data_IF_105112749674
#
_entry.id   IF_105112749674
#
_cell.length_a   1.000
_cell.length_b   1.000
_cell.length_c   1.000
_cell.angle_alpha   90.00
_cell.angle_beta   90.00
_cell.angle_gamma   90.00
#
_symmetry.space_group_name_H-M   'P 1'
#
loop_
_entity.id
_entity.type
_entity.pdbx_description
1 polymer ?
#
# COMPACT_ATOMS: atom_id res chain seq x y z
N UNK A 1 3.66 -16.73 -3.63
CA UNK A 1 3.90 -15.25 -3.85
C UNK A 1 5.25 -14.94 -4.19
N UNK A 2 6.31 -14.43 -4.88
CA UNK A 2 7.86 -13.92 -4.45
C UNK A 2 7.69 -12.65 -5.05
N UNK A 3 7.84 -11.95 -3.42
CA UNK A 3 7.75 -10.71 -3.27
C UNK A 3 9.51 -9.68 -4.07
N UNK A 4 9.38 -9.27 -5.52
CA UNK A 4 10.48 -9.03 -5.60
C UNK A 4 10.11 -8.05 -6.83
N UNK A 5 11.33 -7.48 -7.04
CA UNK A 5 11.57 -5.75 -7.47
C UNK A 5 11.12 -5.92 -9.03
N UNK A 6 9.81 -5.26 -9.58
CA UNK A 6 9.80 -5.22 -10.75
C UNK A 6 8.41 -6.44 -11.45
N UNK A 7 8.34 -6.89 -10.26
CA UNK A 7 7.21 -7.41 -10.00
C UNK A 7 5.19 -6.65 -9.57
N UNK A 8 4.40 -7.03 -10.06
CA UNK A 8 3.50 -6.08 -9.13
C UNK A 8 3.20 -6.48 -7.93
N UNK A 9 2.78 -5.23 -6.80
CA UNK A 9 3.00 -4.99 -5.77
C UNK A 9 1.61 -5.62 -5.59
N UNK A 10 1.68 -5.80 -4.23
CA UNK A 10 0.78 -7.11 -3.07
C UNK A 10 -0.14 -5.98 -2.89
N UNK A 11 -1.60 -6.31 -3.64
CA UNK A 11 -2.76 -5.72 -3.49
C UNK A 11 -2.92 -5.44 -2.07
N UNK A 12 -3.63 -4.16 -1.49
CA UNK A 12 -4.06 -3.81 -0.19
C UNK A 12 -5.42 -3.12 -0.38
N UNK A 13 -6.00 -3.04 0.57
CA UNK A 13 -7.33 -2.34 0.82
C UNK A 13 -7.00 -2.46 2.54
N UNK A 14 -6.48 -0.81 3.19
CA UNK A 14 -6.04 -0.22 3.71
C UNK A 14 -6.94 0.86 4.32
N UNK A 15 -7.55 1.05 5.68
CA UNK A 15 -8.45 2.60 6.21
C UNK A 15 -7.33 3.25 6.23
N UNK A 16 -7.69 4.33 6.21
CA UNK A 16 -6.68 5.58 6.53
C UNK A 16 -7.62 6.07 8.05
N UNK A 17 -7.00 7.31 8.81
CA UNK A 17 -7.11 7.98 9.70
C UNK A 17 -8.62 8.42 10.21
N UNK A 18 -9.35 8.43 8.52
CA UNK A 18 -10.37 9.29 8.74
C UNK A 18 -11.66 7.71 8.06
N UNK A 19 -11.01 6.57 8.28
CA UNK A 19 -12.19 5.26 8.12
C UNK A 19 -12.19 5.31 6.06
N UNK A 20 -11.53 6.09 5.15
CA UNK A 20 -11.94 5.71 3.96
C UNK A 20 -10.84 4.49 3.78
N UNK A 21 -11.02 3.62 3.39
CA UNK A 21 -10.10 2.66 2.59
C UNK A 21 -9.72 3.44 1.12
N UNK A 22 -8.52 2.92 1.28
CA UNK A 22 -7.17 2.99 0.31
C UNK A 22 -7.00 1.45 -0.56
N UNK A 23 -7.68 1.33 -1.58
CA UNK A 23 -7.05 0.36 -2.48
C UNK A 23 -5.36 0.48 -3.53
N UNK A 24 -4.74 -0.26 -3.62
CA UNK A 24 -4.19 -0.69 -4.58
C UNK A 24 -3.97 0.22 -6.03
N UNK A 25 -5.60 -0.42 -6.53
CA UNK A 25 -6.05 0.04 -7.74
C UNK A 25 -6.23 1.52 -7.83
N UNK A 26 -6.87 1.94 -6.57
CA UNK A 26 -6.67 3.66 -6.71
C UNK A 26 -6.05 4.30 -6.81
N UNK A 27 -4.54 3.84 -7.18
CA UNK A 27 -3.42 4.61 -7.40
C UNK A 27 -2.67 4.35 -8.50
N UNK A 28 -3.17 3.53 -9.39
CA UNK A 28 -3.04 3.40 -11.33
C UNK A 28 -2.68 4.44 -11.67
N UNK A 29 -1.48 4.44 -12.54
CA UNK A 29 -0.85 5.60 -13.15
C UNK A 29 -0.30 6.87 -12.37
N UNK A 30 0.05 6.34 -11.04
CA UNK A 30 0.69 7.25 -10.28
C UNK A 30 1.61 6.82 -8.86
N UNK A 31 2.58 7.44 -9.05
CA UNK A 31 3.98 6.80 -8.02
C UNK A 31 3.42 6.65 -6.60
N UNK A 32 3.17 5.56 -6.29
CA UNK A 32 2.90 5.41 -4.56
C UNK A 32 4.21 4.91 -3.87
N UNK A 33 4.30 5.57 -2.79
CA UNK A 33 5.24 5.30 -1.59
C UNK A 33 4.49 4.49 -0.44
N UNK A 34 4.70 3.62 0.05
CA UNK A 34 3.93 2.91 1.09
C UNK A 34 5.52 2.41 2.08
N UNK A 35 5.58 3.30 3.50
CA UNK A 35 6.13 3.08 4.81
C UNK A 35 5.33 2.28 6.00
N UNK A 36 5.91 1.67 6.11
CA UNK A 36 5.70 0.60 7.42
C UNK A 36 6.44 1.21 8.52
N UNK A 37 6.10 1.74 9.42
CA UNK A 37 6.97 2.11 10.37
C UNK A 37 6.32 1.41 11.86
N UNK A 38 6.75 0.92 12.77
CA UNK A 38 6.40 0.20 13.75
C UNK A 38 6.89 1.75 14.71
N UNK A 39 5.57 1.69 15.34
CA UNK A 39 5.33 2.51 16.69
C UNK A 39 6.17 1.78 17.55
N UNK A 40 6.97 2.13 18.49
CA UNK A 40 7.65 0.92 19.56
C UNK A 40 7.07 2.51 20.77
N UNK A 41 6.18 1.59 21.24
CA UNK A 41 5.89 2.27 22.77
C UNK A 41 6.91 1.97 23.97
#
# INVERSE_FOLDING_TARGET
MSYRVGKPAVPFALPDQEGRVHRLEDYAGHWLLMVFHRHLM
#
